data_IF_093392399327
#
_entry.id   IF_093392399327
#
_cell.length_a   1.000
_cell.length_b   1.000
_cell.length_c   1.000
_cell.angle_alpha   90.00
_cell.angle_beta   90.00
_cell.angle_gamma   90.00
#
_symmetry.space_group_name_H-M   'P 1'
#
loop_
_entity.id
_entity.type
_entity.pdbx_description
1 polymer ?
#
# COMPACT_ATOMS: atom_id res chain seq x y z
N UNK A 1 -41.94 32.68 2.47
CA UNK A 1 -40.80 32.27 2.63
C UNK A 1 -40.61 31.40 3.41
N UNK A 2 -39.80 30.40 2.93
CA UNK A 2 -39.50 28.84 3.45
C UNK A 2 -38.30 28.93 2.96
N UNK A 3 -37.87 28.83 3.70
CA UNK A 3 -35.97 28.49 4.54
C UNK A 3 -35.55 27.13 3.99
N UNK A 4 -35.08 27.08 3.19
CA UNK A 4 -34.48 25.26 2.81
C UNK A 4 -33.05 25.40 3.22
N UNK A 5 -33.32 24.87 4.65
CA UNK A 5 -31.95 24.66 5.31
C UNK A 5 -31.07 23.40 4.45
N UNK A 6 -30.15 24.33 3.92
CA UNK A 6 -29.61 22.95 3.45
C UNK A 6 -28.65 22.63 4.22
N UNK A 7 -28.75 21.52 4.64
CA UNK A 7 -28.26 20.14 5.30
C UNK A 7 -26.86 20.36 4.48
N UNK A 8 -25.63 20.77 4.92
CA UNK A 8 -24.39 20.78 4.99
C UNK A 8 -24.37 18.97 5.04
N UNK A 9 -24.16 17.99 3.98
CA UNK A 9 -23.88 16.32 4.06
C UNK A 9 -22.08 16.62 4.37
N UNK A 10 -22.10 16.27 5.40
CA UNK A 10 -20.15 16.37 5.81
C UNK A 10 -20.48 14.68 5.05
N UNK A 11 -19.58 14.84 4.22
CA UNK A 11 -19.65 13.74 3.48
C UNK A 11 -18.39 12.95 4.23
N UNK A 12 -18.64 12.03 5.34
CA UNK A 12 -17.66 10.84 5.71
C UNK A 12 -16.23 10.39 5.13
N UNK A 13 -15.32 11.64 5.94
CA UNK A 13 -13.97 10.83 5.12
C UNK A 13 -13.57 9.26 4.90
N UNK A 14 -12.79 9.23 3.78
CA UNK A 14 -12.75 7.50 3.65
C UNK A 14 -11.79 7.35 3.98
N UNK A 15 -11.27 7.00 4.90
CA UNK A 15 -9.84 5.89 5.49
C UNK A 15 -9.39 4.26 5.05
N UNK A 16 -8.74 4.87 3.83
CA UNK A 16 -8.21 3.38 3.28
C UNK A 16 -6.80 3.25 3.91
N UNK A 17 -6.83 1.67 3.99
CA UNK A 17 -5.41 1.25 4.47
C UNK A 17 -5.51 0.14 3.23
N UNK A 18 -4.03 0.65 2.68
CA UNK A 18 -3.40 -0.17 1.36
C UNK A 18 -2.57 -1.13 1.73
N UNK A 19 -2.77 -2.37 2.16
CA UNK A 19 -2.20 -3.48 2.89
C UNK A 19 -1.70 -4.44 1.31
N UNK A 20 0.09 -4.31 1.53
CA UNK A 20 1.12 -4.66 0.46
C UNK A 20 2.33 -5.21 1.08
N UNK A 21 2.89 -6.13 0.02
CA UNK A 21 4.42 -6.43 0.32
C UNK A 21 5.13 -5.38 -0.19
N UNK A 22 6.28 -5.88 -0.06
CA UNK A 22 7.68 -5.03 -0.82
C UNK A 22 7.27 -5.23 -2.64
N UNK A 23 7.58 -4.46 -3.32
CA UNK A 23 7.94 -4.28 -4.97
C UNK A 23 6.62 -4.66 -5.11
N UNK A 24 5.65 -4.57 -4.89
CA UNK A 24 4.48 -4.57 -5.30
C UNK A 24 3.92 -3.72 -6.40
N UNK A 25 4.44 -2.54 -6.76
CA UNK A 25 4.09 -1.59 -7.32
C UNK A 25 3.07 -0.20 -6.54
N UNK A 26 3.22 -0.59 -5.19
CA UNK A 26 2.54 -0.03 -4.01
C UNK A 26 3.20 1.64 -4.34
N UNK A 27 3.99 1.75 -4.27
CA UNK A 27 4.14 3.23 -4.45
C UNK A 27 3.50 4.33 -5.69
N UNK A 28 3.50 3.07 -6.87
CA UNK A 28 2.99 3.93 -8.22
C UNK A 28 1.15 4.09 -7.64
N UNK A 29 1.01 3.04 -7.14
CA UNK A 29 -0.67 3.41 -6.71
C UNK A 29 -0.84 4.44 -5.72
N UNK A 30 0.08 4.32 -4.63
CA UNK A 30 -0.04 5.54 -3.92
C UNK A 30 0.15 7.02 -4.81
N UNK A 31 0.85 7.00 -5.78
CA UNK A 31 1.09 7.97 -6.51
C UNK A 31 -0.39 8.49 -7.02
N UNK A 32 -0.77 7.41 -8.06
CA UNK A 32 -2.68 7.34 -8.34
C UNK A 32 -3.62 8.22 -7.46
N UNK A 33 -2.95 7.53 -6.33
CA UNK A 33 -3.87 8.06 -4.80
C UNK A 33 -4.04 9.78 -4.42
N UNK A 34 -3.03 9.97 -4.64
CA UNK A 34 -1.88 11.28 -4.18
C UNK A 34 -2.83 12.27 -5.44
N UNK A 35 -2.25 11.92 -6.64
CA UNK A 35 -2.57 12.66 -7.38
C UNK A 35 -4.42 13.04 -7.91
N UNK A 36 -4.85 12.51 -7.29
CA UNK A 36 -6.64 13.29 -6.94
C UNK A 36 -6.68 14.62 -5.99
N UNK A 37 -6.83 15.50 -6.25
CA UNK A 37 -7.77 16.46 -6.18
C UNK A 37 -8.38 16.35 -3.94
N UNK A 38 -8.98 15.42 -3.98
CA UNK A 38 -9.85 14.94 -3.18
C UNK A 38 -8.76 14.67 -1.79
N UNK A 39 -7.62 14.24 -2.04
CA UNK A 39 -7.10 12.88 -1.21
C UNK A 39 -5.61 13.49 -0.88
N UNK A 40 -5.41 12.91 0.05
CA UNK A 40 -4.45 13.25 1.07
C UNK A 40 -3.71 11.40 1.29
N UNK A 41 -1.87 11.70 0.91
CA UNK A 41 -1.90 10.22 1.58
C UNK A 41 -0.64 10.10 2.50
N UNK A 42 -0.54 9.39 3.40
CA UNK A 42 0.93 8.75 3.96
C UNK A 42 1.57 7.47 3.08
N UNK A 43 2.57 7.20 3.93
CA UNK A 43 3.60 6.29 3.10
C UNK A 43 4.30 5.70 4.45
N UNK A 44 3.89 4.21 4.86
CA UNK A 44 4.19 3.66 5.37
C UNK A 44 4.57 4.08 6.86
N UNK A 45 3.22 4.64 7.58
CA UNK A 45 3.05 5.37 8.51
C UNK A 45 3.84 4.27 9.81
N UNK A 46 3.48 3.25 9.89
CA UNK A 46 4.01 1.88 10.50
C UNK A 46 5.92 2.01 10.48
N UNK A 47 6.13 2.56 9.74
CA UNK A 47 7.61 2.22 9.25
C UNK A 47 8.46 2.51 10.79
N UNK A 48 8.58 3.60 11.22
CA UNK A 48 9.65 4.17 12.26
C UNK A 48 9.36 3.13 13.42
N UNK A 49 7.88 2.88 13.70
CA UNK A 49 7.93 0.84 15.00
C UNK A 49 8.87 0.34 14.28
N UNK A 50 8.48 -0.43 12.99
CA UNK A 50 8.58 -1.03 12.81
C UNK A 50 10.36 -1.49 12.72
N UNK A 51 11.00 -0.72 12.15
CA UNK A 51 12.74 -0.33 12.89
C UNK A 51 12.90 -0.35 14.31
N UNK A 52 12.36 0.33 15.14
CA UNK A 52 12.65 0.90 16.81
C UNK A 52 13.00 -1.01 17.24
N UNK A 53 11.66 -1.81 16.57
CA UNK A 53 11.02 -2.75 17.54
C UNK A 53 11.67 -4.18 17.02
N UNK A 54 12.28 -4.15 15.79
CA UNK A 54 12.56 -5.48 14.87
C UNK A 54 13.76 -5.01 14.96
N UNK A 55 15.05 -4.30 14.71
CA UNK A 55 16.34 -4.37 14.66
C UNK A 55 16.65 -4.45 13.11
N UNK A 56 15.58 -4.22 12.12
CA UNK A 56 16.18 -4.84 10.79
C UNK A 56 17.09 -3.80 10.17
N UNK A 57 18.22 -4.28 9.87
CA UNK A 57 19.35 -3.42 9.14
C UNK A 57 18.41 -2.85 7.59
N UNK A 58 18.60 -1.52 7.82
CA UNK A 58 17.84 -0.69 6.88
C UNK A 58 18.54 1.13 6.37
N UNK A 59 19.31 0.84 5.59
CA UNK A 59 19.70 2.07 5.01
C UNK A 59 19.07 3.14 5.81
N UNK A 60 19.83 4.07 6.57
CA UNK A 60 19.09 5.47 6.88
C UNK A 60 18.14 5.11 7.91
N UNK A 61 18.19 3.96 8.83
CA UNK A 61 16.94 3.39 10.07
C UNK A 61 17.29 4.25 10.66
N UNK A 62 18.31 4.74 11.22
CA UNK A 62 18.31 6.05 12.58
C UNK A 62 17.40 6.99 11.95
N UNK A 63 17.48 7.53 10.66
CA UNK A 63 16.60 8.42 10.22
C UNK A 63 15.14 8.51 9.92
N UNK A 64 14.82 7.26 9.45
CA UNK A 64 13.50 6.85 9.45
C UNK A 64 12.85 6.70 10.94
N UNK A 65 13.32 6.34 11.67
CA UNK A 65 13.61 6.40 13.33
C UNK A 65 12.90 7.46 13.76
N UNK A 66 13.66 8.71 14.05
CA UNK A 66 13.41 9.83 14.24
C UNK A 66 12.59 11.06 13.55
N UNK A 67 12.37 10.33 12.14
CA UNK A 67 11.06 11.30 11.58
C UNK A 67 9.60 10.96 11.87
N UNK A 68 9.46 9.87 12.54
CA UNK A 68 8.13 9.51 12.74
C UNK A 68 7.88 8.79 13.81
N UNK A 69 6.86 8.57 14.73
CA UNK A 69 6.62 8.16 15.68
C UNK A 69 6.64 6.68 16.20
N UNK A 70 7.13 5.93 17.10
CA UNK A 70 7.50 4.59 17.18
C UNK A 70 6.34 3.78 17.61
N UNK A 71 5.47 4.67 18.11
CA UNK A 71 4.57 4.20 19.08
C UNK A 71 3.36 3.71 17.75
N UNK A 72 2.97 2.50 17.79
CA UNK A 72 2.09 2.03 16.69
C UNK A 72 0.74 2.73 17.13
N UNK A 73 0.43 3.00 18.20
CA UNK A 73 -0.86 2.79 19.06
C UNK A 73 -1.32 4.33 19.03
N UNK A 74 -0.24 5.40 18.88
CA UNK A 74 -0.40 6.95 18.59
C UNK A 74 -0.36 6.86 17.16
N UNK A 75 0.23 6.26 16.21
CA UNK A 75 0.59 5.91 14.84
C UNK A 75 -1.04 5.29 14.39
N UNK A 76 -1.84 4.50 14.96
CA UNK A 76 -3.08 3.64 14.48
C UNK A 76 -4.25 5.31 14.98
N UNK A 77 -4.20 5.70 16.20
CA UNK A 77 -5.23 6.74 16.86
C UNK A 77 -5.28 8.02 15.63
N UNK A 78 -3.92 8.42 15.11
CA UNK A 78 -3.60 9.48 14.08
C UNK A 78 -4.62 8.93 12.36
N UNK A 79 -3.95 7.38 12.45
CA UNK A 79 -4.58 7.09 11.13
C UNK A 79 -6.22 7.10 10.87
N UNK A 80 -7.01 6.86 12.35
CA UNK A 80 -8.06 6.83 12.34
C UNK A 80 -8.85 7.72 12.65
N UNK A 81 -8.59 8.81 12.81
CA UNK A 81 -8.84 10.08 13.84
C UNK A 81 -8.46 11.67 13.18
N UNK A 82 -7.26 11.66 12.60
CA UNK A 82 -6.83 12.98 12.37
C UNK A 82 -7.78 13.83 10.92
N UNK A 83 -7.68 15.28 11.48
CA UNK A 83 -8.72 15.88 10.20
C UNK A 83 -7.91 15.84 9.03
N UNK A 84 -8.57 15.81 7.96
CA UNK A 84 -7.80 16.42 7.00
C UNK A 84 -8.21 17.65 6.54
N UNK A 85 -6.95 18.32 5.75
CA UNK A 85 -7.26 19.75 5.57
C UNK A 85 -8.80 19.86 4.55
N UNK A 86 -9.20 21.13 4.06
CA UNK A 86 -10.11 21.36 3.97
C UNK A 86 -10.44 20.98 2.24
N UNK A 87 -11.28 20.69 1.93
CA UNK A 87 -12.02 19.80 0.52
C UNK A 87 -11.41 18.19 0.57
N UNK A 88 -10.63 17.56 1.89
CA UNK A 88 -10.42 16.71 1.58
C UNK A 88 -11.01 15.65 1.97
N UNK A 89 -11.55 14.36 1.15
CA UNK A 89 -12.56 13.38 1.75
C UNK A 89 -11.71 12.25 1.63
N UNK A 90 -10.74 11.91 1.03
CA UNK A 90 -9.88 10.56 0.99
C UNK A 90 -8.47 10.88 1.96
N UNK A 91 -8.79 9.98 2.49
CA UNK A 91 -7.30 9.41 3.45
C UNK A 91 -6.26 8.07 2.95
N UNK A 92 -5.67 8.02 1.85
CA UNK A 92 -4.96 6.87 1.29
C UNK A 92 -3.71 6.82 2.09
N UNK A 93 -3.77 5.33 2.91
CA UNK A 93 -2.45 5.29 3.89
C UNK A 93 -2.09 4.14 3.16
N UNK A 94 -0.70 4.19 2.74
CA UNK A 94 -0.11 2.85 2.18
C UNK A 94 0.57 2.12 3.17
N UNK A 95 0.51 1.01 3.22
CA UNK A 95 0.94 0.05 4.80
C UNK A 95 1.81 -1.16 3.70
N UNK A 96 3.39 -1.21 4.44
CA UNK A 96 3.56 -2.36 4.41
C UNK A 96 3.40 -4.08 5.51
N UNK A 97 2.57 -4.27 5.25
CA UNK A 97 1.98 -5.51 5.81
C UNK A 97 2.85 -6.30 6.81
N UNK A 98 4.79 -6.54 6.76
CA UNK A 98 5.77 -7.14 7.46
C UNK A 98 5.51 -5.90 8.36
N UNK A 99 5.30 -4.69 8.43
CA UNK A 99 5.12 -3.89 9.39
C UNK A 99 4.45 -3.95 11.06
N UNK A 100 3.48 -5.30 10.60
CA UNK A 100 2.49 -5.66 11.34
C UNK A 100 3.46 -6.60 12.31
N UNK A 101 4.29 -6.00 13.31
CA UNK A 101 4.60 -7.43 14.49
C UNK A 101 3.89 -7.73 14.79
N UNK A 102 3.76 -8.98 16.05
CA UNK A 102 3.02 -9.74 16.59
C UNK A 102 1.92 -8.43 17.81
N UNK A 103 2.54 -8.05 18.27
CA UNK A 103 2.11 -6.70 19.38
C UNK A 103 1.48 -5.80 19.04
N UNK A 104 1.37 -5.84 17.95
CA UNK A 104 -0.08 -4.93 17.19
C UNK A 104 -1.36 -5.37 17.02
N UNK A 105 -2.12 -4.83 18.35
CA UNK A 105 -3.52 -5.17 18.21
C UNK A 105 -4.46 -5.17 16.77
N UNK A 106 -4.56 -6.40 16.02
CA UNK A 106 -5.92 -5.90 14.73
C UNK A 106 -6.66 -5.92 14.88
N UNK A 107 -7.30 -5.37 16.18
CA UNK A 107 -8.42 -4.97 16.44
C UNK A 107 -8.39 -3.31 16.81
N UNK A 108 -7.32 -3.01 16.73
CA UNK A 108 -7.06 -1.32 16.49
C UNK A 108 -6.99 -0.89 15.01
N UNK A 109 -6.82 -1.68 14.44
CA UNK A 109 -7.30 -1.66 12.57
C UNK A 109 -8.82 -1.34 11.78
N UNK A 110 -9.68 -1.66 12.77
CA UNK A 110 -11.04 -1.88 12.67
C UNK A 110 -11.30 0.04 12.43
N UNK A 111 -12.48 0.32 11.86
CA UNK A 111 -12.98 1.61 11.41
C UNK A 111 -11.86 1.97 10.31
N UNK A 112 -11.27 1.45 9.48
CA UNK A 112 -10.26 1.55 8.36
C UNK A 112 -11.20 0.69 7.26
N UNK A 113 -11.37 1.46 6.04
CA UNK A 113 -11.23 0.47 4.89
C UNK A 113 -10.03 -0.08 4.27
N UNK A 114 -10.18 -1.25 4.54
CA UNK A 114 -9.44 -2.28 3.95
C UNK A 114 -9.05 -2.39 2.53
N UNK A 115 -8.03 -2.57 1.73
CA UNK A 115 -7.54 -3.07 0.59
C UNK A 115 -6.49 -3.76 0.51
N UNK A 116 -6.32 -4.46 -0.12
CA UNK A 116 -5.27 -5.42 -0.75
C UNK A 116 -4.60 -5.65 -1.92
N UNK A 117 -3.10 -4.97 -2.04
CA UNK A 117 -2.28 -5.30 -3.25
C UNK A 117 -1.15 -6.49 -3.32
N UNK A 118 -1.67 -7.24 -4.17
CA UNK A 118 -0.99 -8.48 -4.16
C UNK A 118 0.03 -8.62 -5.53
N UNK A 119 1.35 -9.27 -5.51
CA UNK A 119 1.50 -9.85 -6.29
C UNK A 119 2.48 -11.38 -6.92
N UNK A 120 2.14 -11.50 -7.52
CA UNK A 120 2.72 -12.81 -7.95
C UNK A 120 4.24 -13.03 -7.45
N UNK A 121 4.40 -14.44 -6.61
CA UNK A 121 5.61 -14.30 -5.64
C UNK A 121 6.74 -14.22 -6.41
N UNK A 122 6.87 -14.87 -7.49
CA UNK A 122 8.49 -15.26 -8.96
C UNK A 122 8.58 -13.77 -9.10
N UNK A 123 7.60 -13.09 -9.48
CA UNK A 123 7.79 -11.69 -9.92
C UNK A 123 8.38 -11.09 -8.75
N UNK A 124 7.81 -10.59 -7.67
CA UNK A 124 7.70 -10.11 -6.41
C UNK A 124 9.46 -10.20 -6.63
N UNK A 125 9.98 -11.44 -5.67
CA UNK A 125 11.14 -12.03 -5.58
C UNK A 125 11.83 -12.03 -6.32
N UNK A 126 11.43 -11.89 -8.09
CA UNK A 126 12.86 -11.68 -8.90
C UNK A 126 13.28 -9.84 -9.09
N UNK A 127 12.05 -8.84 -8.40
CA UNK A 127 12.57 -8.12 -8.56
C UNK A 127 13.34 -7.32 -7.29
N UNK A 128 12.62 -8.31 -6.45
CA UNK A 128 13.39 -8.22 -4.84
C UNK A 128 14.82 -8.41 -4.46
N UNK A 129 15.30 -9.51 -5.06
CA UNK A 129 16.76 -9.93 -5.16
C UNK A 129 17.71 -8.92 -5.77
N UNK A 130 17.07 -7.49 -6.94
CA UNK A 130 18.03 -6.85 -7.03
C UNK A 130 18.29 -5.98 -6.09
N UNK A 131 17.82 -5.59 -4.81
CA UNK A 131 18.12 -4.97 -3.97
C UNK A 131 18.41 -5.41 -2.32
N UNK A 132 17.99 -6.30 -2.18
CA UNK A 132 18.39 -7.60 -1.01
C UNK A 132 18.63 -8.71 -1.59
N UNK A 133 19.63 -9.03 -1.16
CA UNK A 133 20.60 -10.23 -1.77
C UNK A 133 19.72 -11.88 -0.78
N UNK A 134 19.49 -11.49 0.37
CA UNK A 134 18.56 -12.69 0.81
C UNK A 134 17.41 -12.66 1.46
N UNK A 135 16.21 -12.32 0.96
CA UNK A 135 14.89 -12.43 1.43
C UNK A 135 14.52 -13.78 1.92
N UNK A 136 13.60 -13.65 2.98
CA UNK A 136 12.92 -14.42 3.42
C UNK A 136 11.43 -13.89 4.50
N UNK A 137 10.58 -14.98 3.84
CA UNK A 137 9.05 -14.72 4.12
C UNK A 137 9.01 -13.66 5.34
N UNK A 138 9.72 -13.38 6.12
CA UNK A 138 9.10 -12.55 6.88
C UNK A 138 9.15 -10.79 6.58
N UNK A 139 9.88 -10.60 5.62
CA UNK A 139 10.63 -9.50 4.90
C UNK A 139 9.11 -9.19 3.63
N UNK A 140 8.07 -10.13 3.32
CA UNK A 140 7.85 -9.89 2.27
C UNK A 140 5.97 -9.88 3.19
N UNK A 141 5.90 -9.74 4.27
CA UNK A 141 4.63 -9.86 4.99
C UNK A 141 3.85 -10.26 4.53
N UNK A 142 3.53 -11.56 3.94
CA UNK A 142 2.42 -12.57 3.25
C UNK A 142 1.31 -13.09 4.15
N UNK A 143 2.25 -13.73 5.01
CA UNK A 143 1.00 -14.48 6.32
C UNK A 143 0.09 -13.13 6.99
N UNK A 144 1.06 -12.43 7.18
CA UNK A 144 0.12 -10.81 7.97
C UNK A 144 -0.80 -9.99 7.00
N UNK A 145 -0.69 -10.23 5.81
CA UNK A 145 -1.56 -10.42 4.77
C UNK A 145 -2.54 -10.51 4.67
N UNK A 146 -2.18 -12.32 4.63
CA UNK A 146 -3.38 -12.93 4.56
C UNK A 146 -4.26 -13.23 5.76
N UNK A 147 -3.78 -13.07 7.24
CA UNK A 147 -4.20 -12.87 8.18
C UNK A 147 -5.31 -11.62 8.49
N UNK A 148 -4.49 -10.07 8.04
CA UNK A 148 -5.56 -8.95 8.11
C UNK A 148 -6.89 -8.91 7.14
N UNK A 149 -6.37 -9.62 5.84
CA UNK A 149 -7.37 -9.80 4.94
C UNK A 149 -8.80 -10.85 5.27
N UNK A 150 -8.02 -11.95 6.11
CA UNK A 150 -9.24 -13.07 6.88
C UNK A 150 -10.00 -12.45 8.19
N UNK A 151 -9.32 -11.07 8.41
CA UNK A 151 -10.32 -10.74 9.59
C UNK A 151 -10.96 -9.59 9.45
N UNK A 152 -10.34 -8.98 8.40
CA UNK A 152 -11.33 -7.71 8.40
C UNK A 152 -11.39 -7.36 6.87
N UNK A 153 -11.24 -8.48 6.18
CA UNK A 153 -12.05 -8.36 4.53
C UNK A 153 -11.18 -7.13 3.75
N UNK A 154 -11.56 -6.82 2.63
CA UNK A 154 -11.83 -5.66 1.44
C UNK A 154 -11.38 -6.44 0.42
N UNK A 155 -11.36 -5.31 -0.76
CA UNK A 155 -10.89 -5.77 -1.89
C UNK A 155 -9.51 -6.06 -2.37
N UNK A 156 -9.44 -6.87 -3.02
CA UNK A 156 -8.23 -7.78 -3.34
C UNK A 156 -7.94 -7.15 -4.83
N UNK A 157 -6.52 -6.70 -4.84
CA UNK A 157 -6.22 -6.21 -6.50
C UNK A 157 -4.77 -6.80 -7.33
N UNK A 158 -4.72 -7.13 -7.93
CA UNK A 158 -3.00 -7.79 -8.56
C UNK A 158 -2.36 -6.82 -8.95
N UNK A 159 -0.73 -6.64 -9.05
CA UNK A 159 -0.25 -5.79 -9.44
C UNK A 159 -0.12 -5.89 -10.61
N UNK A 160 -0.32 -7.30 -11.28
CA UNK A 160 -0.33 -7.48 -12.75
C UNK A 160 -1.49 -7.17 -13.69
N UNK A 161 -2.82 -7.24 -13.14
CA UNK A 161 -4.00 -7.08 -13.76
C UNK A 161 -3.59 -5.29 -13.50
N UNK A 162 -3.29 -4.68 -12.71
CA UNK A 162 -3.60 -3.49 -12.91
C UNK A 162 -2.28 -2.20 -13.96
N UNK A 163 -1.28 -3.43 -13.95
CA UNK A 163 -0.59 -2.56 -15.07
C UNK A 163 -1.40 -3.35 -16.40
N UNK A 164 -2.11 -4.21 -16.79
CA UNK A 164 -2.68 -4.60 -18.08
C UNK A 164 -3.48 -3.74 -18.30
N UNK A 165 -4.20 -3.21 -17.23
CA UNK A 165 -5.67 -2.63 -17.56
C UNK A 165 -6.03 -1.58 -16.13
N UNK A 166 -5.17 -0.41 -16.26
CA UNK A 166 -4.83 0.59 -15.15
C UNK A 166 -6.24 0.86 -15.20
N UNK A 167 -7.07 1.52 -16.23
CA UNK A 167 -8.10 1.92 -15.76
C UNK A 167 -9.49 1.19 -15.00
N UNK A 168 -9.79 0.16 -15.61
CA UNK A 168 -11.13 -0.74 -15.35
C UNK A 168 -10.64 -1.10 -13.88
N UNK A 169 -9.58 -1.95 -13.49
CA UNK A 169 -9.14 -2.14 -12.48
C UNK A 169 -8.87 -0.65 -11.40
N UNK A 170 -8.95 0.38 -11.42
CA UNK A 170 -9.00 1.69 -10.55
C UNK A 170 -10.41 1.91 -10.14
N UNK A 171 -11.11 1.93 -11.65
CA UNK A 171 -12.62 2.10 -11.22
C UNK A 171 -13.31 1.43 -10.33
N UNK A 172 -12.86 -0.25 -10.97
CA UNK A 172 -13.52 -1.62 -10.02
C UNK A 172 -13.02 -1.66 -8.39
N UNK A 173 -11.48 -0.81 -8.14
CA UNK A 173 -11.17 -0.64 -6.93
C UNK A 173 -11.55 0.68 -6.01
N UNK A 174 -12.18 1.40 -6.43
CA UNK A 174 -12.75 2.89 -6.51
C UNK A 174 -14.80 2.48 -5.94
N UNK A 175 -14.72 1.85 -6.48
CA UNK A 175 -16.20 1.46 -6.61
C UNK A 175 -16.18 0.31 -5.29
N UNK A 176 -15.43 -0.43 -5.10
CA UNK A 176 -15.25 -1.61 -4.05
C UNK A 176 -14.73 -0.70 -2.70
N UNK A 177 -14.43 0.19 -2.97
CA UNK A 177 -13.76 0.99 -1.72
C UNK A 177 -15.02 2.50 -0.99
N UNK A 178 -16.20 2.19 -2.31
CA UNK A 178 -16.79 3.21 -1.79
C UNK A 178 -16.24 4.95 -2.12
N UNK A 179 -15.59 4.98 -3.11
CA UNK A 179 -15.30 6.36 -3.26
C UNK A 179 -14.93 6.38 -5.23
N UNK A 180 -16.18 7.32 -5.59
CA UNK A 180 -15.59 7.36 -6.82
C UNK A 180 -14.61 7.96 -7.81
N UNK A 181 -14.45 6.82 -8.51
CA UNK A 181 -13.03 7.10 -9.44
C UNK A 181 -13.32 8.47 -10.21
N UNK A 182 -11.46 9.11 -10.14
CA UNK A 182 -10.93 10.17 -10.85
C UNK A 182 -9.82 9.67 -11.63
N UNK A 183 -10.32 10.37 -13.35
CA UNK A 183 -8.88 9.58 -14.11
C UNK A 183 -7.47 10.27 -13.98
N UNK A 184 -7.58 11.57 -13.07
CA UNK A 184 -5.90 12.23 -12.47
C UNK A 184 -5.43 11.24 -12.06
N UNK A 185 -5.81 9.69 -11.73
CA UNK A 185 -5.44 8.61 -11.06
C UNK A 185 -4.61 8.13 -11.79
N UNK A 186 -4.63 8.00 -13.58
CA UNK A 186 -3.76 7.49 -14.28
C UNK A 186 -2.54 7.99 -14.71
N UNK A 187 -2.31 8.75 -14.45
CA UNK A 187 -0.98 9.86 -14.44
C UNK A 187 -0.84 10.92 -13.19
N UNK A 188 0.60 10.91 -13.47
CA UNK A 188 1.09 12.15 -12.59
C UNK A 188 2.47 12.41 -12.71
N UNK A 189 2.75 13.82 -12.35
CA UNK A 189 4.15 14.24 -12.51
C UNK A 189 5.27 13.94 -11.99
N UNK A 190 6.40 13.41 -12.65
CA UNK A 190 7.65 12.70 -12.18
C UNK A 190 8.37 13.47 -11.05
N UNK A 191 8.99 12.79 -10.18
CA UNK A 191 10.18 13.70 -9.29
C UNK A 191 9.69 13.10 -7.71
N UNK A 192 10.03 13.54 -7.07
CA UNK A 192 10.08 12.97 -5.83
C UNK A 192 8.82 14.12 -4.97
N UNK A 193 8.34 13.61 -3.85
CA UNK A 193 6.99 14.44 -3.23
C UNK A 193 7.23 14.64 -1.88
N UNK A 194 6.27 16.13 -1.01
CA UNK A 194 6.86 15.90 0.13
C UNK A 194 5.91 15.20 0.99
N UNK A 195 5.48 14.17 0.80
CA UNK A 195 4.78 13.03 1.12
C UNK A 195 5.05 11.78 1.21
N UNK A 196 6.78 11.92 0.50
CA UNK A 196 7.47 10.61 0.52
C UNK A 196 8.34 10.42 1.57
N UNK A 197 8.39 9.41 2.41
CA UNK A 197 9.21 9.23 3.75
C UNK A 197 11.05 9.59 3.32
N UNK A 198 11.42 9.64 4.55
CA UNK A 198 12.89 10.00 4.23
C UNK A 198 13.68 8.70 3.91
N UNK A 199 12.94 7.66 3.63
CA UNK A 199 13.29 6.74 3.07
C UNK A 199 13.62 6.24 1.87
N UNK A 200 12.57 7.22 0.79
CA UNK A 200 12.32 7.24 -0.90
C UNK A 200 13.46 7.18 -1.44
N UNK A 201 14.82 7.54 -1.08
CA UNK A 201 16.38 8.05 -1.78
C UNK A 201 16.65 6.86 -2.00
N UNK A 202 16.06 6.24 -1.37
CA UNK A 202 16.93 4.20 -0.83
C UNK A 202 16.00 3.58 -1.84
N UNK A 203 14.65 3.66 -2.34
CA UNK A 203 13.67 2.96 -2.75
C UNK A 203 12.90 3.16 -3.88
N UNK A 204 12.73 4.82 -4.21
CA UNK A 204 11.70 5.11 -5.02
C UNK A 204 12.34 5.77 -6.80
N UNK A 205 13.47 5.57 -6.87
CA UNK A 205 14.54 6.10 -8.01
C UNK A 205 13.36 5.87 -9.27
N UNK A 206 13.03 4.35 -9.27
CA UNK A 206 12.38 4.01 -10.66
C UNK A 206 10.88 4.96 -10.77
N UNK A 207 9.92 5.13 -10.06
CA UNK A 207 8.72 5.59 -9.05
C UNK A 207 9.28 6.94 -9.88
N UNK A 208 10.19 7.86 -9.13
CA UNK A 208 10.46 9.08 -9.15
C UNK A 208 10.23 9.69 -10.89
N UNK A 209 11.09 8.75 -11.40
CA UNK A 209 11.32 8.74 -13.27
C UNK A 209 9.29 8.22 -13.76
N UNK A 210 8.62 7.98 -13.30
CA UNK A 210 7.66 7.47 -13.42
C UNK A 210 6.52 8.65 -13.41
N UNK A 211 5.52 8.70 -14.86
CA UNK A 211 4.72 9.63 -14.78
C UNK A 211 2.92 8.54 -15.21
N UNK A 212 3.10 7.47 -14.85
CA UNK A 212 2.05 6.62 -14.62
C UNK A 212 2.44 5.25 -14.61
N UNK A 213 1.36 4.64 -14.45
CA UNK A 213 1.64 2.77 -14.62
C UNK A 213 2.29 2.26 -15.93
N UNK A 214 3.41 2.02 -15.83
CA UNK A 214 4.24 1.24 -16.92
C UNK A 214 3.36 -0.10 -17.69
N UNK A 215 3.83 -0.53 -18.65
CA UNK A 215 3.16 -1.55 -19.29
C UNK A 215 3.59 -2.86 -18.53
N UNK A 216 2.64 -3.82 -18.39
CA UNK A 216 2.98 -4.54 -17.83
C UNK A 216 3.92 -5.59 -18.30
N UNK A 217 4.88 -6.33 -17.96
CA UNK A 217 5.88 -7.31 -18.93
C UNK A 217 5.72 -8.32 -17.95
N UNK A 218 5.87 -9.25 -18.46
CA UNK A 218 6.02 -11.04 -18.34
C UNK A 218 7.17 -11.18 -17.64
N UNK A 219 7.76 -11.57 -16.40
CA UNK A 219 9.31 -11.93 -16.33
C UNK A 219 9.39 -13.03 -17.09
N UNK A 220 10.27 -12.36 -17.97
CA UNK A 220 11.15 -13.71 -18.77
C UNK A 220 12.31 -14.17 -17.99
N UNK A 221 12.64 -13.41 -16.87
CA UNK A 221 13.82 -13.91 -15.81
C UNK A 221 13.23 -14.34 -15.23
N UNK A 222 14.41 -15.98 -15.25
CA UNK A 222 13.98 -17.25 -14.81
C UNK A 222 14.63 -16.88 -12.95
N UNK A 223 13.85 -16.83 -11.83
CA UNK A 223 13.81 -16.54 -10.64
C UNK A 223 15.74 -17.37 -10.18
N UNK A 224 16.10 -16.57 -9.88
CA UNK A 224 17.96 -17.29 -9.06
C UNK A 224 17.07 -18.57 -8.24
N UNK A 225 17.93 -19.97 -8.67
CA UNK A 225 17.16 -20.85 -8.25
C UNK A 225 17.15 -21.32 -6.68
N UNK A 226 18.15 -20.49 -6.00
CA UNK A 226 18.51 -20.36 -4.36
C UNK A 226 16.92 -19.37 -3.87
N UNK A 227 16.08 -18.94 -4.86
CA UNK A 227 14.57 -18.30 -4.41
C UNK A 227 13.61 -19.11 -4.65
N UNK A 228 13.61 -20.37 -5.38
CA UNK A 228 12.35 -21.44 -5.91
C UNK A 228 12.22 -21.56 -4.41
N UNK A 229 12.59 -22.03 -3.65
CA UNK A 229 12.11 -22.74 -2.12
C UNK A 229 11.33 -21.73 -1.71
N UNK A 230 11.90 -20.36 -1.47
CA UNK A 230 10.78 -19.45 -0.87
C UNK A 230 9.63 -18.76 -1.68
N UNK A 231 9.62 -18.91 -3.26
CA UNK A 231 8.47 -18.87 -4.23
C UNK A 231 7.31 -19.44 -3.89
N UNK A 232 7.71 -21.40 -3.28
CA UNK A 232 7.13 -21.87 -2.99
C UNK A 232 6.30 -21.82 -1.92
N UNK A 233 7.20 -21.55 -1.16
CA UNK A 233 6.66 -21.12 0.44
C UNK A 233 5.47 -20.18 0.48
N UNK A 234 5.56 -19.19 -0.53
CA UNK A 234 5.05 -17.89 -0.29
C UNK A 234 3.35 -18.10 -1.22
N UNK A 235 3.52 -19.42 -2.14
CA UNK A 235 2.27 -19.30 -3.14
C UNK A 235 1.21 -19.51 -2.76
N UNK A 236 0.97 -20.33 -1.89
CA UNK A 236 -0.22 -20.64 -0.84
C UNK A 236 -1.05 -19.51 -0.31
N UNK A 237 -0.27 -18.54 0.18
CA UNK A 237 -0.70 -17.16 0.44
C UNK A 237 -0.85 -16.33 -0.92
N UNK A 238 -0.39 -16.08 -1.97
CA UNK A 238 -0.81 -15.30 -2.81
C UNK A 238 -2.23 -16.32 -3.49
N UNK A 239 -2.29 -17.41 -4.20
CA UNK A 239 -3.11 -17.74 -4.39
C UNK A 239 -4.19 -17.86 -3.40
N UNK A 240 -4.34 -17.64 -2.44
CA UNK A 240 -5.64 -17.71 -1.32
C UNK A 240 -6.10 -16.07 -1.73
N UNK A 241 -4.88 -15.13 -1.71
CA UNK A 241 -5.96 -13.60 -1.65
C UNK A 241 -5.92 -13.46 -3.23
N UNK A 242 -5.54 -14.09 -4.42
CA UNK A 242 -5.93 -14.24 -5.94
C UNK A 242 -7.26 -14.60 -6.32
N UNK A 243 -7.62 -15.52 -5.52
CA UNK A 243 -9.01 -16.25 -5.98
C UNK A 243 -9.66 -14.81 -5.52
N UNK A 244 -9.84 -14.09 -4.23
CA UNK A 244 -11.12 -13.46 -4.20
C UNK A 244 -10.23 -11.88 -4.33
N UNK A 245 -9.35 -11.89 -5.66
CA UNK A 245 -9.15 -10.13 -6.76
C UNK A 245 -10.46 -10.05 -6.97
N UNK A 246 -10.51 -8.61 -7.42
CA UNK A 246 -11.11 -8.04 -8.56
C UNK A 246 -10.95 -8.87 -9.37
N UNK A 247 -12.14 -8.44 -10.71
CA UNK A 247 -12.05 -8.84 -11.90
C UNK A 247 -13.23 -7.93 -12.14
N UNK A 248 -12.90 -6.62 -13.09
CA UNK A 248 -13.16 -6.03 -13.82
C UNK A 248 -14.01 -6.35 -14.95
#
# INVERSE_FOLDING_TARGET
MTDQAATDHVTAVARIAMWSGPRTISTALMRAWENRPDTVVVDEPLYGYYLARSGSPHPGRDEVIKSMSSDWREVLDLLRSAPLPDGKTVYYQKHMTHHLLPEVDRGALRGLRHAFLIRDPRQLLASYARVRAEPVLADLGLPQQVEIFRLLGGPVVDAGDILRQPRPMLEALCDALGVRFDSAMLSWPAGPRPTDGVWARYWYDGVWRSTGFGPYRESTAALPPALEPLAQECQPFYEEMYAHRIIP
#
